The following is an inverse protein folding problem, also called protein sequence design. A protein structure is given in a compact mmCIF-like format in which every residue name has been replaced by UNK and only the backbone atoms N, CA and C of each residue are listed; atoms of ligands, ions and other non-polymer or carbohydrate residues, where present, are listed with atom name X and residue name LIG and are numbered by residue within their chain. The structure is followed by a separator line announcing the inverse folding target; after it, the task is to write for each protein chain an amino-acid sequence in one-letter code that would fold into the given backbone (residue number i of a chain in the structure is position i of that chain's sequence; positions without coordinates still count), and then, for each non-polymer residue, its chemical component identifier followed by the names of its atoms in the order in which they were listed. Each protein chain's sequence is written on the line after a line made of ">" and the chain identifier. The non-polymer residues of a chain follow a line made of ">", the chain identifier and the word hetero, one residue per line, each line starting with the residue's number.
data_IF_680145055070
#
_entry.id   IF_680145055070
#
_cell.length_a   1.000
_cell.length_b   1.000
_cell.length_c   1.000
_cell.angle_alpha   90.00
_cell.angle_beta   90.00
_cell.angle_gamma   90.00
#
_symmetry.space_group_name_H-M   'P 1'
#
loop_
_entity.id
_entity.type
_entity.pdbx_description
1 polymer ?
#
# COMPACT_ATOMS: atom_id res chain seq x y z
N UNK A 1 0.72 -14.00 -4.46
CA UNK A 1 -0.19 -13.10 -5.10
C UNK A 1 0.91 -12.20 -5.59
N UNK A 2 1.02 -11.76 -6.75
CA UNK A 2 1.81 -10.58 -7.27
C UNK A 2 0.70 -9.04 -7.47
N UNK A 3 1.25 -8.02 -7.08
CA UNK A 3 0.87 -6.82 -7.05
C UNK A 3 1.61 -6.00 -8.40
N UNK A 4 1.10 -5.77 -9.59
CA UNK A 4 1.60 -4.82 -10.56
C UNK A 4 0.84 -2.81 -10.72
N UNK A 5 2.24 -1.90 -10.38
CA UNK A 5 1.59 -1.13 -9.91
C UNK A 5 2.03 -0.36 -11.56
N UNK A 6 1.34 0.37 -12.82
CA UNK A 6 1.64 1.11 -13.84
C UNK A 6 1.39 2.33 -13.93
N UNK A 7 2.26 3.07 -14.69
CA UNK A 7 1.62 4.41 -14.67
C UNK A 7 0.45 4.51 -15.62
N UNK A 8 0.48 3.80 -16.87
CA UNK A 8 -0.61 3.96 -17.82
C UNK A 8 -1.44 2.34 -17.88
N UNK A 9 -2.28 2.77 -18.53
CA UNK A 9 -3.33 1.69 -18.72
C UNK A 9 -2.62 -0.26 -18.58
N UNK A 10 -3.31 -0.45 -18.38
CA UNK A 10 -2.89 -2.23 -18.59
C UNK A 10 -3.57 -2.33 -20.31
N UNK A 11 -2.63 -2.99 -20.97
CA UNK A 11 -2.85 -3.70 -22.10
C UNK A 11 -3.84 -5.12 -22.31
N UNK A 12 -4.81 -5.19 -23.23
CA UNK A 12 -5.36 -6.50 -23.38
C UNK A 12 -4.60 -7.71 -22.85
N UNK A 13 -3.54 -8.01 -23.28
CA UNK A 13 -2.79 -9.44 -22.88
C UNK A 13 -2.79 -9.65 -20.99
N UNK A 14 -2.24 -7.86 -20.63
CA UNK A 14 -1.86 -8.02 -19.30
C UNK A 14 -3.26 -7.95 -18.63
N UNK A 15 -4.18 -7.94 -18.94
CA UNK A 15 -5.70 -8.13 -18.28
C UNK A 15 -6.26 -9.62 -18.49
N UNK A 16 -6.10 -9.85 -19.51
CA UNK A 16 -6.00 -11.85 -19.61
C UNK A 16 -5.53 -12.56 -19.30
N UNK A 17 -4.28 -12.54 -18.64
CA UNK A 17 -3.04 -12.96 -17.71
C UNK A 17 -3.53 -12.73 -16.67
N UNK A 18 -3.90 -11.28 -16.15
CA UNK A 18 -4.27 -11.31 -14.70
C UNK A 18 -5.17 -12.24 -14.51
N UNK A 19 -6.39 -11.74 -15.05
CA UNK A 19 -7.73 -13.01 -15.21
C UNK A 19 -7.30 -14.42 -15.32
N UNK A 20 -6.65 -14.69 -15.70
CA UNK A 20 -6.41 -16.45 -16.27
C UNK A 20 -5.87 -16.84 -15.28
N UNK A 21 -4.88 -15.98 -14.47
CA UNK A 21 -3.80 -16.71 -13.11
C UNK A 21 -4.79 -17.41 -11.74
N UNK A 22 -6.56 -16.58 -11.92
CA UNK A 22 -7.07 -17.15 -10.89
C UNK A 22 -6.75 -16.45 -9.74
N UNK A 23 -7.05 -17.30 -8.67
CA UNK A 23 -7.52 -17.03 -7.11
C UNK A 23 -6.52 -17.58 -6.47
N UNK A 24 -6.43 -16.83 -4.96
CA UNK A 24 -5.66 -17.66 -3.96
C UNK A 24 -6.57 -17.57 -2.97
N UNK A 25 -6.88 -18.92 -2.17
CA UNK A 25 -7.91 -18.86 -1.14
C UNK A 25 -7.09 -18.51 -0.18
N UNK A 26 -7.70 -17.74 0.70
CA UNK A 26 -7.45 -17.49 2.45
C UNK A 26 -7.98 -18.74 3.49
N UNK A 27 -7.70 -19.05 3.89
CA UNK A 27 -8.22 -20.33 4.58
C UNK A 27 -8.83 -19.85 6.56
N UNK A 28 -8.23 -18.37 6.47
CA UNK A 28 -8.25 -17.68 7.45
C UNK A 28 -9.26 -17.42 7.42
N UNK A 29 -9.30 -16.78 6.33
CA UNK A 29 -10.60 -15.38 5.44
C UNK A 29 -11.57 -15.85 5.16
N UNK A 30 -11.76 -17.08 5.18
CA UNK A 30 -12.29 -17.87 3.97
C UNK A 30 -13.09 -17.37 2.75
N UNK A 31 -12.02 -16.60 2.30
CA UNK A 31 -12.13 -15.51 0.85
C UNK A 31 -11.03 -15.94 0.03
N UNK A 32 -11.52 -15.51 -0.90
CA UNK A 32 -10.56 -15.51 -2.24
C UNK A 32 -9.97 -14.41 -2.86
N UNK A 33 -8.80 -14.19 -3.14
CA UNK A 33 -8.00 -13.03 -3.50
C UNK A 33 -7.49 -13.26 -5.09
N UNK A 34 -7.64 -12.50 -6.04
CA UNK A 34 -7.27 -12.36 -7.27
C UNK A 34 -5.33 -12.63 -7.66
N UNK A 35 -4.69 -13.59 -7.72
CA UNK A 35 -3.39 -13.82 -7.39
C UNK A 35 -2.52 -12.62 -8.15
N UNK A 36 -2.64 -12.17 -9.17
CA UNK A 36 -2.13 -11.64 -10.07
C UNK A 36 -3.42 -10.54 -10.48
N UNK A 37 -2.73 -8.93 -9.77
CA UNK A 37 -3.78 -7.75 -9.62
C UNK A 37 -2.75 -6.36 -10.35
N UNK A 38 -3.49 -5.72 -11.52
CA UNK A 38 -2.76 -4.37 -11.97
C UNK A 38 -3.79 -3.54 -11.69
N UNK A 39 -2.81 -2.30 -11.30
CA UNK A 39 -3.38 -1.13 -11.09
C UNK A 39 -2.33 -0.08 -11.35
N UNK A 40 -3.13 0.95 -12.00
CA UNK A 40 -2.61 2.03 -12.13
C UNK A 40 -2.40 3.45 -11.02
N UNK A 41 -1.29 3.86 -11.26
CA UNK A 41 -0.95 4.94 -9.59
C UNK A 41 -2.31 5.65 -9.95
N UNK A 42 -2.64 6.60 -10.99
CA UNK A 42 -3.97 7.30 -11.39
C UNK A 42 -5.53 6.20 -10.60
N UNK A 43 -5.52 4.78 -10.62
CA UNK A 43 -6.54 4.03 -9.81
C UNK A 43 -6.26 4.44 -8.36
N UNK A 44 -4.83 3.96 -8.35
CA UNK A 44 -4.52 4.17 -6.09
C UNK A 44 -5.23 5.31 -6.14
N UNK A 45 -4.51 6.43 -6.73
CA UNK A 45 -5.04 7.80 -5.86
C UNK A 45 -6.62 8.22 -6.02
N UNK A 46 -7.29 7.50 -6.69
CA UNK A 46 -9.06 7.43 -7.17
C UNK A 46 -9.26 6.47 -5.82
N UNK A 47 -8.58 5.74 -5.09
CA UNK A 47 -9.12 4.59 -4.13
C UNK A 47 -8.90 3.77 -4.43
N UNK A 48 -8.84 3.29 -5.67
CA UNK A 48 -9.06 1.65 -6.57
C UNK A 48 -7.35 0.79 -5.65
N UNK A 49 -7.80 0.55 -4.82
CA UNK A 49 -6.23 -0.22 -4.26
C UNK A 49 -6.45 -1.72 -4.65
N UNK A 50 -5.11 -2.61 -4.33
CA UNK A 50 -5.21 -4.32 -3.89
C UNK A 50 -6.43 -4.68 -3.31
N UNK A 51 -6.75 -5.67 -2.92
CA UNK A 51 -6.98 -6.75 -2.59
C UNK A 51 -6.20 -7.47 -2.12
N UNK A 52 -6.19 -7.06 -1.10
CA UNK A 52 -5.25 -7.82 0.33
C UNK A 52 -6.03 -8.98 1.30
N UNK A 53 -5.57 -9.67 1.80
CA UNK A 53 -6.08 -10.35 2.23
C UNK A 53 -5.70 -9.48 4.10
N UNK A 54 -6.67 -9.58 5.07
CA UNK A 54 -6.26 -8.39 6.02
C UNK A 54 -4.80 -8.95 6.77
N UNK A 55 -4.12 -7.94 7.07
CA UNK A 55 -2.87 -8.27 8.12
C UNK A 55 -3.41 -8.28 9.64
N UNK A 56 -3.36 -9.51 10.04
CA UNK A 56 -3.30 -9.58 11.32
C UNK A 56 -2.52 -9.74 11.80
N UNK A 57 -1.41 -8.74 12.43
CA UNK A 57 -0.70 -7.75 13.14
C UNK A 57 0.55 -8.16 12.28
N UNK A 58 1.47 -7.22 12.63
CA UNK A 58 3.05 -7.19 11.88
C UNK A 58 3.90 -8.31 12.05
N UNK A 59 3.48 -9.18 10.48
CA UNK A 59 4.43 -10.19 10.71
C UNK A 59 5.89 -10.02 10.95
N UNK A 60 6.52 -9.30 11.51
CA UNK A 60 7.57 -8.41 11.92
C UNK A 60 8.06 -8.40 13.11
N UNK A 61 8.83 -8.18 13.93
CA UNK A 61 8.91 -7.44 14.97
C UNK A 61 9.56 -6.30 15.11
N UNK A 62 8.50 -5.55 15.81
CA UNK A 62 8.90 -3.94 15.22
C UNK A 62 10.40 -3.69 16.05
N UNK A 63 10.86 -2.71 14.88
CA UNK A 63 12.46 -2.12 15.84
C UNK A 63 12.45 -1.45 16.87
N UNK A 64 13.04 -1.84 17.96
CA UNK A 64 12.67 -0.34 19.22
C UNK A 64 12.88 0.94 18.67
N UNK A 65 12.15 1.61 19.50
CA UNK A 65 12.06 3.05 19.37
C UNK A 65 12.85 3.78 19.63
N UNK A 66 14.08 4.29 19.13
CA UNK A 66 15.11 5.00 19.73
C UNK A 66 13.98 6.51 20.19
N UNK A 67 14.26 6.61 21.44
CA UNK A 67 13.69 7.97 22.08
C UNK A 67 14.83 8.96 21.64
N UNK A 68 15.08 9.71 20.49
CA UNK A 68 15.99 11.02 20.54
C UNK A 68 15.58 11.91 21.78
N UNK A 69 16.26 12.57 22.28
CA UNK A 69 15.59 13.75 23.31
C UNK A 69 14.67 14.78 22.45
N UNK A 70 14.04 15.11 22.93
CA UNK A 70 12.36 16.31 22.18
C UNK A 70 13.66 17.32 21.85
N UNK A 71 13.74 17.21 20.84
CA UNK A 71 13.95 18.99 19.90
C UNK A 71 13.57 20.01 20.09
N UNK A 72 14.54 20.84 21.35
CA UNK A 72 14.27 22.35 21.61
C UNK A 72 13.61 23.19 20.29
N UNK A 73 12.51 23.56 19.79
CA UNK A 73 12.18 24.29 18.98
C UNK A 73 12.60 25.26 19.55
N UNK A 74 13.75 26.18 19.44
CA UNK A 74 13.73 27.47 20.29
C UNK A 74 12.30 28.38 19.33
N UNK A 75 12.15 29.55 20.37
CA UNK A 75 11.11 30.31 19.97
C UNK A 75 11.49 31.87 19.20
N UNK A 76 10.68 31.78 17.96
CA UNK A 76 11.22 32.68 17.29
C UNK A 76 10.97 33.92 18.03
N UNK A 77 12.47 34.83 18.10
CA UNK A 77 12.12 36.44 18.56
C UNK A 77 11.98 37.16 17.03
N UNK A 78 11.74 37.57 17.10
CA UNK A 78 11.90 38.87 16.51
C UNK A 78 10.52 38.91 14.64
N UNK A 79 9.39 38.33 14.54
CA UNK A 79 8.92 39.07 13.48
C UNK A 79 7.90 39.74 14.27
N UNK A 80 8.18 41.03 14.44
CA UNK A 80 7.46 41.97 15.17
C UNK A 80 6.92 42.58 13.53
N UNK A 81 5.43 43.03 13.85
CA UNK A 81 4.47 43.49 12.98
C UNK A 81 4.77 44.60 12.35
N UNK A 82 5.16 44.70 10.91
CA UNK A 82 4.60 46.08 10.58
C UNK A 82 4.76 45.70 9.19
#
# INVERSE_FOLDING_TARGET
>A
MGLFITLESSTRDMRTEAASGGFFHSELWDRDFPKIQIRTVGEMMSGHGFELPPSVGTAYQPAERIRRPQGHQAQMEGLETA
#
